data_IF_669051353820
#
_entry.id   IF_669051353820
#
_cell.length_a   1.000
_cell.length_b   1.000
_cell.length_c   1.000
_cell.angle_alpha   90.00
_cell.angle_beta   90.00
_cell.angle_gamma   90.00
#
_symmetry.space_group_name_H-M   'P 1'
#
loop_
_entity.id
_entity.type
_entity.pdbx_description
1 polymer ?
#
# COMPACT_ATOMS: atom_id res chain seq x y z
N UNK A 1 -20.49 -35.01 -5.30
CA UNK A 1 -20.23 -33.13 -6.25
C UNK A 1 -20.10 -32.02 -4.79
N UNK A 2 -19.07 -32.72 -3.78
CA UNK A 2 -17.72 -32.28 -4.30
C UNK A 2 -17.67 -31.17 -4.62
N UNK A 3 -16.99 -29.80 -4.45
CA UNK A 3 -15.67 -30.30 -4.27
C UNK A 3 -15.27 -28.70 -3.43
N UNK A 4 -14.64 -28.79 -1.99
CA UNK A 4 -13.01 -27.91 -2.37
C UNK A 4 -12.85 -26.77 -1.79
N UNK A 5 -11.97 -26.21 -1.36
CA UNK A 5 -11.00 -26.94 0.26
C UNK A 5 -10.39 -25.76 0.89
N UNK A 6 -9.89 -26.03 1.90
CA UNK A 6 -8.87 -25.63 2.84
C UNK A 6 -8.00 -24.96 2.49
N UNK A 7 -7.52 -23.85 3.30
CA UNK A 7 -6.31 -24.09 4.70
C UNK A 7 -5.63 -23.42 4.78
N UNK A 8 -4.64 -23.65 5.56
CA UNK A 8 -4.33 -23.28 7.23
C UNK A 8 -3.58 -22.17 7.55
N UNK A 9 -3.69 -22.01 8.73
CA UNK A 9 -2.82 -21.58 9.52
C UNK A 9 -1.69 -22.27 10.46
N UNK A 10 -0.21 -22.10 10.07
CA UNK A 10 0.63 -22.91 10.93
C UNK A 10 2.13 -22.09 10.88
N UNK A 11 2.52 -21.34 11.93
CA UNK A 11 4.25 -20.98 11.55
C UNK A 11 4.81 -21.89 12.20
N UNK A 12 5.81 -22.99 12.31
CA UNK A 12 6.81 -22.95 13.19
C UNK A 12 8.44 -23.03 12.42
N UNK A 13 8.89 -22.00 13.38
CA UNK A 13 10.42 -22.14 14.06
C UNK A 13 11.39 -22.45 13.66
N UNK A 14 12.84 -21.89 13.46
CA UNK A 14 13.82 -22.18 13.67
C UNK A 14 14.90 -22.68 12.76
N UNK A 15 15.86 -23.25 11.74
CA UNK A 15 17.02 -23.68 12.02
C UNK A 15 18.06 -22.85 11.31
N UNK A 16 19.00 -22.80 11.96
CA UNK A 16 20.41 -22.02 11.01
C UNK A 16 21.06 -23.12 10.26
N UNK A 17 21.21 -22.34 9.01
CA UNK A 17 22.21 -22.80 8.25
C UNK A 17 23.02 -21.56 7.15
N UNK A 18 24.25 -21.61 7.17
CA UNK A 18 25.49 -20.42 6.88
C UNK A 18 25.09 -21.14 5.66
N UNK A 19 25.20 -20.63 3.97
CA UNK A 19 25.57 -21.82 2.88
C UNK A 19 27.05 -20.35 2.95
N UNK A 20 28.32 -21.41 2.73
CA UNK A 20 29.77 -20.46 2.42
C UNK A 20 30.02 -20.24 1.08
N UNK A 21 30.81 -19.68 0.74
CA UNK A 21 31.59 -19.35 -0.59
C UNK A 21 31.24 -20.39 -1.66
N UNK A 22 30.76 -20.20 -2.68
CA UNK A 22 31.37 -20.44 -4.19
C UNK A 22 31.02 -19.96 -5.25
N UNK A 23 31.73 -19.59 -5.93
CA UNK A 23 31.90 -18.62 -7.09
C UNK A 23 30.83 -18.94 -8.17
N UNK A 24 29.64 -18.09 -8.43
CA UNK A 24 29.14 -18.09 -9.63
C UNK A 24 29.19 -16.77 -10.18
N UNK A 25 30.24 -16.60 -11.13
CA UNK A 25 30.88 -15.93 -12.01
C UNK A 25 29.81 -15.91 -13.20
N UNK A 26 29.07 -14.59 -13.60
CA UNK A 26 28.14 -14.63 -14.41
C UNK A 26 26.46 -14.33 -14.11
N UNK A 27 26.04 -12.96 -13.83
CA UNK A 27 25.12 -12.69 -14.30
C UNK A 27 25.41 -11.23 -14.64
N UNK A 28 25.18 -11.38 -15.73
CA UNK A 28 24.80 -9.98 -16.89
C UNK A 28 23.79 -9.79 -16.59
N UNK A 29 23.18 -7.87 -16.49
CA UNK A 29 22.54 -7.42 -16.33
C UNK A 29 21.38 -8.00 -15.69
N UNK A 30 21.28 -7.27 -14.13
CA UNK A 30 20.41 -6.93 -13.65
C UNK A 30 19.58 -5.54 -13.46
N UNK A 31 19.40 -4.69 -13.94
CA UNK A 31 19.01 -3.52 -14.11
C UNK A 31 18.26 -3.46 -12.95
N UNK A 32 18.78 -3.13 -11.19
CA UNK A 32 18.13 -2.12 -10.36
C UNK A 32 18.52 -1.29 -10.06
N UNK A 33 17.96 0.14 -10.85
CA UNK A 33 18.54 1.70 -10.12
C UNK A 33 18.74 2.17 -8.85
N UNK A 34 20.07 1.08 -8.90
CA UNK A 34 20.69 1.51 -7.22
C UNK A 34 21.41 2.59 -7.67
N UNK A 35 21.44 4.12 -7.37
CA UNK A 35 21.98 5.17 -7.71
C UNK A 35 23.72 5.25 -7.48
N UNK A 36 24.37 4.94 -8.20
CA UNK A 36 26.15 4.44 -8.10
C UNK A 36 26.61 5.52 -7.22
N UNK A 37 26.98 5.57 -6.12
CA UNK A 37 27.73 6.63 -4.81
C UNK A 37 28.57 6.71 -6.04
N UNK A 38 29.49 7.88 -5.87
CA UNK A 38 30.74 8.34 -6.67
C UNK A 38 31.58 7.34 -5.89
N UNK A 39 31.90 7.13 -4.63
CA UNK A 39 32.81 6.11 -4.71
C UNK A 39 33.00 4.70 -5.31
N UNK A 40 31.90 4.54 -5.63
CA UNK A 40 31.34 3.04 -6.44
C UNK A 40 32.19 3.38 -7.70
N UNK A 41 31.33 4.77 -8.58
CA UNK A 41 31.99 4.80 -9.68
C UNK A 41 33.41 5.12 -9.92
N UNK A 42 34.58 5.83 -8.93
CA UNK A 42 35.20 5.78 -9.21
C UNK A 42 36.52 4.50 -9.30
N UNK A 43 36.03 3.35 -8.09
CA UNK A 43 36.71 2.33 -8.14
C UNK A 43 36.00 1.54 -9.21
N UNK A 44 35.16 1.25 -10.12
CA UNK A 44 34.59 1.04 -11.49
C UNK A 44 35.43 1.25 -12.90
N UNK A 45 35.70 2.84 -12.65
CA UNK A 45 36.72 3.68 -13.84
C UNK A 45 37.77 3.19 -13.67
N UNK A 46 38.68 2.07 -12.45
CA UNK A 46 40.03 1.85 -12.37
C UNK A 46 40.07 0.12 -13.03
N UNK A 47 38.96 -0.06 -13.19
CA UNK A 47 38.99 -1.88 -13.65
C UNK A 47 39.10 -2.02 -15.18
N UNK A 48 38.33 -0.95 -15.85
CA UNK A 48 38.31 -1.10 -17.47
C UNK A 48 39.59 -0.66 -17.90
N UNK A 49 40.81 -0.33 -17.56
CA UNK A 49 42.61 0.75 -17.62
C UNK A 49 42.91 -0.63 -17.59
N UNK A 50 42.98 -1.87 -17.73
CA UNK A 50 43.96 -3.66 -18.17
C UNK A 50 43.75 -3.60 -19.93
N UNK A 51 44.28 -2.52 -20.42
CA UNK A 51 44.80 -2.65 -21.53
C UNK A 51 45.39 -1.67 -22.00
N UNK A 52 46.67 -1.37 -22.39
CA UNK A 52 47.52 0.06 -22.94
C UNK A 52 47.85 1.27 -22.88
N UNK A 53 48.40 1.49 -21.15
CA UNK A 53 48.45 2.89 -21.34
C UNK A 53 50.09 3.00 -20.51
N UNK A 54 51.21 3.58 -21.49
CA UNK A 54 52.46 3.46 -20.85
C UNK A 54 52.15 4.84 -19.50
N UNK A 55 51.81 5.06 -19.06
CA UNK A 55 51.74 5.76 -17.16
C UNK A 55 52.56 5.36 -16.27
N UNK A 56 54.07 4.66 -17.24
CA UNK A 56 55.34 4.51 -15.31
C UNK A 56 55.19 6.58 -15.69
N UNK A 57 54.64 6.96 -14.69
CA UNK A 57 54.75 8.14 -13.68
C UNK A 57 55.95 7.36 -12.99
N UNK A 58 57.35 7.19 -13.18
CA UNK A 58 57.98 6.87 -12.00
C UNK A 58 58.47 8.05 -11.29
N UNK A 59 58.03 8.36 -10.51
CA UNK A 59 59.00 9.48 -9.54
C UNK A 59 60.15 8.81 -9.04
N UNK A 60 61.05 10.13 -9.66
CA UNK A 60 62.99 9.37 -9.17
C UNK A 60 63.11 9.29 -7.75
N UNK A 61 62.12 9.69 -7.07
CA UNK A 61 62.21 9.96 -5.41
C UNK A 61 61.23 9.25 -5.01
N UNK A 62 60.17 8.37 -5.58
CA UNK A 62 58.92 7.49 -4.62
C UNK A 62 58.10 9.12 -4.50
N UNK A 63 56.76 8.14 -4.15
CA UNK A 63 56.19 8.85 -3.36
C UNK A 63 56.54 9.19 -2.20
N UNK A 64 56.47 10.38 -1.38
CA UNK A 64 56.55 10.63 -0.24
C UNK A 64 56.11 9.26 0.89
N UNK A 65 56.47 8.79 1.73
CA UNK A 65 55.99 7.65 2.49
C UNK A 65 54.51 8.01 2.84
N UNK A 66 53.77 7.31 3.21
CA UNK A 66 52.21 8.10 3.64
C UNK A 66 52.20 8.24 4.47
N UNK A 67 51.57 9.55 5.22
CA UNK A 67 51.79 10.38 6.39
C UNK A 67 51.22 8.94 7.22
N UNK A 68 51.26 8.54 8.85
CA UNK A 68 50.89 8.00 9.12
C UNK A 68 49.74 8.08 9.58
N UNK A 69 49.09 6.89 9.19
CA UNK A 69 47.28 7.19 9.88
C UNK A 69 47.47 7.40 11.48
N UNK A 70 46.92 8.75 12.04
CA UNK A 70 46.76 8.51 13.73
C UNK A 70 45.53 7.57 13.71
N UNK A 71 46.16 6.81 14.12
CA UNK A 71 45.07 5.48 14.86
C UNK A 71 43.74 6.57 15.07
N UNK A 72 42.71 6.54 14.83
CA UNK A 72 41.57 7.11 15.06
C UNK A 72 40.91 6.41 16.45
N UNK A 73 41.21 7.46 17.23
CA UNK A 73 41.03 7.29 18.83
C UNK A 73 39.84 6.64 19.13
N UNK A 74 40.37 5.73 19.82
CA UNK A 74 38.81 4.38 19.83
C UNK A 74 38.10 5.26 20.25
N UNK A 75 36.58 5.47 20.13
CA UNK A 75 36.14 6.37 20.56
C UNK A 75 35.84 5.01 22.30
N UNK A 76 35.62 5.63 23.24
CA UNK A 76 35.19 4.41 24.31
C UNK A 76 34.56 3.98 24.35
N UNK A 77 34.22 2.85 25.01
CA UNK A 77 33.45 2.06 24.59
C UNK A 77 32.07 2.40 25.12
N UNK A 78 31.99 3.36 26.49
CA UNK A 78 30.95 3.89 26.98
C UNK A 78 30.33 5.12 26.02
N UNK A 79 31.27 5.73 25.08
CA UNK A 79 30.93 6.66 24.06
C UNK A 79 30.13 6.20 22.85
N UNK A 80 30.47 5.30 22.02
CA UNK A 80 30.28 4.32 21.30
C UNK A 80 28.45 3.64 21.96
N UNK A 81 28.33 3.81 23.29
CA UNK A 81 26.96 3.24 23.58
C UNK A 81 26.09 4.03 23.87
N UNK A 82 26.86 5.35 23.85
CA UNK A 82 25.75 6.51 24.28
C UNK A 82 25.04 7.20 23.02
N UNK A 83 25.98 7.23 21.90
CA UNK A 83 25.88 7.29 20.43
C UNK A 83 24.59 6.59 19.51
N UNK A 84 24.76 5.14 19.76
CA UNK A 84 23.88 4.08 19.72
C UNK A 84 22.42 4.31 20.45
N UNK A 85 22.72 4.54 21.85
CA UNK A 85 21.16 4.31 22.29
C UNK A 85 20.47 6.06 21.78
N UNK A 86 21.31 7.11 22.03
CA UNK A 86 20.95 8.45 21.55
C UNK A 86 20.09 8.14 19.88
N UNK A 87 20.79 6.86 18.95
CA UNK A 87 20.48 6.81 17.26
C UNK A 87 19.04 6.23 17.79
N UNK A 88 18.78 5.44 18.84
CA UNK A 88 17.99 4.32 18.66
C UNK A 88 16.46 5.18 19.18
N UNK A 89 17.23 5.76 20.12
CA UNK A 89 15.72 7.21 20.46
C UNK A 89 15.43 8.12 19.76
N UNK A 90 16.64 8.65 18.84
CA UNK A 90 15.98 9.10 17.70
C UNK A 90 15.12 8.62 16.65
N UNK A 91 15.19 7.31 16.89
CA UNK A 91 14.76 6.20 15.39
C UNK A 91 13.27 6.59 15.91
N UNK A 92 13.13 5.40 17.47
CA UNK A 92 12.02 5.69 18.34
C UNK A 92 11.27 6.94 18.17
N UNK A 93 11.50 8.21 18.22
CA UNK A 93 10.35 9.37 18.39
C UNK A 93 10.27 9.64 16.84
N UNK A 94 10.75 9.41 15.74
CA UNK A 94 10.49 9.49 14.69
C UNK A 94 9.38 8.74 14.13
N UNK A 95 9.99 7.28 14.63
CA UNK A 95 8.80 6.59 14.37
C UNK A 95 7.27 6.71 15.00
N UNK A 96 7.27 7.15 16.23
CA UNK A 96 6.20 7.89 16.93
C UNK A 96 5.21 8.62 16.35
N UNK A 97 6.57 9.70 16.41
CA UNK A 97 5.46 10.82 15.28
C UNK A 97 5.00 10.47 13.63
N UNK A 98 5.67 9.93 13.11
CA UNK A 98 5.42 9.20 11.84
C UNK A 98 3.67 8.47 12.01
N UNK A 99 3.90 7.61 12.85
CA UNK A 99 2.87 6.86 13.30
C UNK A 99 1.64 7.40 13.79
N UNK A 100 1.94 8.65 14.76
CA UNK A 100 0.70 9.20 15.69
C UNK A 100 0.47 10.63 13.94
N UNK A 101 0.81 11.05 13.29
CA UNK A 101 0.39 11.49 12.15
C UNK A 101 -0.54 10.92 11.23
N UNK A 102 -0.06 9.70 10.89
CA UNK A 102 -0.62 8.99 10.24
C UNK A 102 -1.88 8.43 10.28
N UNK A 103 -2.02 8.20 12.09
CA UNK A 103 -3.41 7.96 12.58
C UNK A 103 -3.92 8.94 12.83
N UNK A 104 -3.50 10.13 13.20
CA UNK A 104 -4.10 11.64 13.23
C UNK A 104 -5.05 11.89 11.40
N UNK A 105 -4.17 11.15 10.59
CA UNK A 105 -5.07 11.83 9.20
C UNK A 105 -6.06 10.43 8.69
N UNK A 106 -5.84 9.31 9.50
CA UNK A 106 -6.15 7.80 9.28
C UNK A 106 -8.11 8.47 9.35
N UNK A 107 -8.00 9.14 11.08
CA UNK A 107 -9.21 9.31 11.97
C UNK A 107 -9.74 10.33 11.22
N UNK A 108 -9.63 11.90 10.36
CA UNK A 108 -9.59 12.90 9.77
C UNK A 108 -10.20 12.62 8.78
N UNK A 109 -9.62 11.32 7.70
CA UNK A 109 -10.08 10.85 6.94
C UNK A 109 -11.46 9.94 6.63
N UNK A 110 -11.86 9.12 7.69
CA UNK A 110 -12.84 8.65 7.82
C UNK A 110 -14.21 9.53 8.74
N UNK A 111 -13.66 10.44 9.29
CA UNK A 111 -14.38 11.76 9.78
C UNK A 111 -14.98 12.33 8.87
N UNK A 112 -14.10 12.82 7.87
CA UNK A 112 -14.45 14.17 6.72
C UNK A 112 -15.18 13.57 5.73
N UNK A 113 -15.17 11.77 5.16
CA UNK A 113 -15.53 11.49 4.01
C UNK A 113 -16.81 11.22 4.39
N UNK A 114 -16.72 11.22 5.66
CA UNK A 114 -18.84 9.85 6.33
C UNK A 114 -19.83 11.26 6.07
N UNK A 115 -19.31 12.35 6.42
CA UNK A 115 -20.15 13.57 6.34
C UNK A 115 -20.88 13.67 4.61
N UNK A 116 -19.69 13.34 3.54
CA UNK A 116 -20.59 13.92 2.45
C UNK A 116 -21.33 12.53 1.87
N UNK A 117 -20.78 11.66 2.08
CA UNK A 117 -21.41 10.50 1.58
C UNK A 117 -22.20 9.98 2.59
N UNK A 118 -22.90 10.04 3.95
CA UNK A 118 -23.90 9.87 4.64
C UNK A 118 -24.99 11.21 4.02
N UNK A 119 -24.71 12.23 3.57
CA UNK A 119 -25.59 13.15 2.78
C UNK A 119 -25.84 13.11 1.52
N UNK A 120 -25.47 12.12 0.84
CA UNK A 120 -25.50 11.48 -0.50
C UNK A 120 -26.68 10.43 0.03
N UNK A 121 -26.11 9.09 0.98
CA UNK A 121 -27.16 8.51 0.76
C UNK A 121 -28.62 8.68 1.51
N UNK A 122 -28.55 9.38 2.36
CA UNK A 122 -29.58 9.92 3.08
C UNK A 122 -31.06 10.80 1.89
N UNK A 123 -30.23 11.44 1.07
CA UNK A 123 -30.44 11.90 -0.15
C UNK A 123 -31.45 10.86 -1.10
N UNK A 124 -30.60 9.89 -1.15
CA UNK A 124 -31.22 8.75 -2.10
C UNK A 124 -32.27 8.05 -1.28
N UNK A 125 -31.88 7.96 -0.24
CA UNK A 125 -32.99 7.16 0.85
C UNK A 125 -34.09 8.15 0.80
N UNK A 126 -34.19 9.73 1.39
CA UNK A 126 -35.61 10.00 1.14
C UNK A 126 -35.92 10.37 -0.36
N UNK A 127 -35.49 10.28 -0.97
CA UNK A 127 -35.85 10.48 -2.84
C UNK A 127 -36.72 8.77 -2.99
N UNK A 128 -35.75 7.71 -2.52
CA UNK A 128 -37.19 6.38 -2.31
C UNK A 128 -38.56 6.60 -2.46
N UNK A 129 -38.38 6.97 -0.65
CA UNK A 129 -39.40 7.00 0.20
C UNK A 129 -39.90 7.85 -0.26
N UNK A 130 -39.97 8.90 -1.08
CA UNK A 130 -41.36 9.85 -1.56
C UNK A 130 -41.75 9.04 -2.65
N UNK A 131 -41.09 9.04 -3.82
CA UNK A 131 -41.16 7.73 -4.61
C UNK A 131 -42.61 6.82 -4.04
N UNK A 132 -42.03 5.86 -3.02
CA UNK A 132 -43.00 4.87 -2.69
C UNK A 132 -44.07 5.35 -2.66
N UNK A 133 -43.72 6.49 -1.53
CA UNK A 133 -44.98 6.81 -0.97
C UNK A 133 -46.18 7.79 -2.10
N UNK A 134 -45.41 8.42 -3.26
CA UNK A 134 -46.19 8.61 -4.11
C UNK A 134 -46.97 7.55 -4.69
N UNK A 135 -46.05 6.56 -5.33
CA UNK A 135 -46.47 5.52 -5.76
C UNK A 135 -47.84 4.68 -5.27
N UNK A 136 -47.65 4.57 -3.82
CA UNK A 136 -48.87 4.01 -3.16
C UNK A 136 -50.04 4.74 -2.91
N UNK A 137 -49.67 5.97 -2.58
CA UNK A 137 -50.69 7.25 -2.55
C UNK A 137 -51.05 6.92 -4.34
N UNK A 138 -50.93 7.27 -5.14
CA UNK A 138 -51.65 7.37 -6.47
C UNK A 138 -52.10 5.83 -6.96
N UNK A 139 -51.50 4.50 -6.63
CA UNK A 139 -52.51 3.53 -6.64
C UNK A 139 -53.24 3.01 -5.94
N UNK A 140 -53.50 3.80 -5.00
CA UNK A 140 -54.67 4.14 -3.96
C UNK A 140 -55.52 4.58 -4.75
N UNK A 141 -55.32 5.91 -5.13
CA UNK A 141 -56.21 6.57 -6.27
C UNK A 141 -56.98 6.27 -7.61
N UNK A 142 -56.51 5.47 -8.52
CA UNK A 142 -56.01 4.47 -9.56
C UNK A 142 -57.40 3.12 -8.64
N UNK A 143 -56.98 2.51 -7.66
CA UNK A 143 -57.73 1.35 -7.33
C UNK A 143 -58.85 2.09 -6.93
N UNK A 144 -59.33 3.05 -6.55
CA UNK A 144 -61.17 3.72 -6.00
C UNK A 144 -61.91 4.30 -7.43
N UNK A 145 -60.88 4.75 -8.40
CA UNK A 145 -61.72 5.46 -9.54
C UNK A 145 -61.72 4.76 -10.78
N UNK A 146 -60.89 3.86 -11.13
CA UNK A 146 -60.85 2.82 -12.36
C UNK A 146 -60.89 1.13 -12.53
N UNK A 147 -61.13 0.68 -13.42
CA UNK A 147 -61.40 -0.75 -13.83
C UNK A 147 -60.13 -0.94 -14.49
N UNK A 148 -59.31 -1.88 -13.57
CA UNK A 148 -58.42 -2.16 -14.29
C UNK A 148 -57.97 -3.19 -15.15
N UNK A 149 -57.66 -3.63 -16.07
CA UNK A 149 -57.46 -4.74 -17.57
C UNK A 149 -56.07 -5.21 -17.21
N UNK A 150 -55.58 -6.38 -17.13
CA UNK A 150 -54.22 -6.96 -17.37
C UNK A 150 -54.64 -8.33 -18.00
N UNK A 151 -53.89 -7.96 -18.96
CA UNK A 151 -53.83 -9.53 -19.86
C UNK A 151 -52.17 -10.13 -20.00
N UNK A 152 -52.30 -11.19 -19.57
CA UNK A 152 -51.00 -12.06 -18.85
C UNK A 152 -51.19 -12.95 -19.78
N UNK A 153 -49.61 -13.97 -19.54
CA UNK A 153 -50.07 -15.63 -20.85
C UNK A 153 -50.83 -16.23 -20.02
N UNK A 154 -51.17 -16.14 -18.68
CA UNK A 154 -52.11 -17.14 -17.77
C UNK A 154 -53.68 -16.62 -17.88
N UNK A 155 -53.82 -15.54 -18.72
CA UNK A 155 -55.20 -15.07 -19.53
C UNK A 155 -55.46 -14.10 -18.99
N UNK A 156 -56.54 -13.19 -18.95
CA UNK A 156 -57.24 -12.30 -18.46
C UNK A 156 -57.86 -11.71 -17.29
N UNK A 157 -57.02 -10.51 -16.47
CA UNK A 157 -57.73 -10.03 -15.52
C UNK A 157 -58.51 -9.25 -15.16
N UNK A 158 -59.38 -8.74 -14.97
CA UNK A 158 -60.30 -7.54 -14.84
C UNK A 158 -60.61 -7.24 -13.35
N UNK A 159 -60.09 -5.91 -13.10
CA UNK A 159 -60.68 -5.84 -11.33
C UNK A 159 -61.40 -4.63 -11.09
N UNK A 160 -62.37 -4.64 -10.71
CA UNK A 160 -63.38 -3.32 -10.13
C UNK A 160 -62.71 -3.08 -9.12
N UNK A 161 -63.01 -1.32 -8.80
CA UNK A 161 -63.15 -0.98 -7.56
C UNK A 161 -64.02 -1.28 -7.01
N UNK A 162 -63.78 -1.44 -5.26
CA UNK A 162 -64.77 -2.10 -4.43
C UNK A 162 -65.94 -0.90 -4.37
N UNK A 163 -65.83 0.05 -4.31
CA UNK A 163 -67.15 1.33 -4.47
C UNK A 163 -67.84 1.17 -4.83
N UNK A 164 -67.36 0.34 -6.41
CA UNK A 164 -68.38 0.24 -8.05
C UNK A 164 -69.83 -0.62 -7.96
N UNK A 165 -69.52 -1.91 -6.92
CA UNK A 165 -70.16 -3.03 -7.01
C UNK A 165 -70.13 -3.36 -8.48
N UNK A 166 -70.47 -5.51 -8.15
CA UNK A 166 -70.71 -5.66 -8.83
C UNK A 166 -71.47 -5.19 -10.09
N UNK A 167 -71.22 -5.94 -11.29
CA UNK A 167 -72.38 -5.24 -12.48
C UNK A 167 -73.12 -6.72 -12.43
#
# INVERSE_FOLDING_TARGET
>A
MEEEELGSDDDPTSKNKKPRKELADQSVDSKKEMTVTTRQRALQTGKDASSGFPSLIEFPNGLPPAPPKKQKEKLTEVEQQLKRAEALQRRRMQVEKANRESEAEAIRKILGQDSTRKKREDKLKKRQEEMAQEKAANAMVLASDHVRWVMGPSGTTVTFPDEMGLP
#
